data_IF_485944842168
#
_entry.id   IF_485944842168
#
_cell.length_a   1.000
_cell.length_b   1.000
_cell.length_c   1.000
_cell.angle_alpha   90.00
_cell.angle_beta   90.00
_cell.angle_gamma   90.00
#
_symmetry.space_group_name_H-M   'P 1'
#
loop_
_entity.id
_entity.type
_entity.pdbx_description
1 polymer ?
#
# COMPACT_ATOMS: atom_id res chain seq x y z
N UNK A 1 -9.95 13.12 -37.62
CA UNK A 1 -11.39 12.70 -37.78
C UNK A 1 -11.34 11.70 -39.49
N UNK A 2 -11.55 10.36 -38.77
CA UNK A 2 -11.54 9.26 -40.12
C UNK A 2 -12.41 9.51 -41.38
N UNK A 3 -11.85 9.72 -42.21
CA UNK A 3 -12.69 9.61 -43.85
C UNK A 3 -13.68 9.35 -44.10
N UNK A 4 -14.83 9.67 -44.58
CA UNK A 4 -15.93 9.65 -44.67
C UNK A 4 -17.02 9.70 -43.79
N UNK A 5 -16.15 9.84 -42.37
CA UNK A 5 -17.41 10.17 -41.65
C UNK A 5 -17.32 11.55 -40.69
N UNK A 6 -18.55 11.76 -40.27
CA UNK A 6 -19.35 13.28 -39.31
C UNK A 6 -18.79 13.11 -37.87
N UNK A 7 -18.62 13.92 -37.51
CA UNK A 7 -18.40 14.54 -35.74
C UNK A 7 -19.46 13.27 -35.59
N UNK A 8 -20.68 13.45 -35.92
CA UNK A 8 -21.99 12.77 -34.87
C UNK A 8 -22.02 11.52 -34.95
N UNK A 9 -21.66 10.60 -36.47
CA UNK A 9 -21.24 9.65 -36.24
C UNK A 9 -20.15 8.71 -35.50
N UNK A 10 -18.93 9.53 -35.11
CA UNK A 10 -17.73 9.43 -34.51
C UNK A 10 -18.36 9.04 -33.12
N UNK A 11 -18.61 10.11 -32.74
CA UNK A 11 -19.42 10.23 -31.30
C UNK A 11 -19.90 9.17 -30.74
N UNK A 12 -21.29 9.17 -31.95
CA UNK A 12 -22.31 7.89 -31.09
C UNK A 12 -21.12 6.50 -31.41
N UNK A 13 -20.42 6.47 -32.37
CA UNK A 13 -19.81 5.25 -32.20
C UNK A 13 -18.86 4.86 -30.75
N UNK A 14 -18.74 6.03 -30.44
CA UNK A 14 -17.77 5.94 -29.48
C UNK A 14 -18.58 5.82 -27.92
N UNK A 15 -19.55 6.67 -27.72
CA UNK A 15 -20.31 6.19 -26.79
C UNK A 15 -21.09 4.55 -26.77
N UNK A 16 -21.58 3.76 -27.63
CA UNK A 16 -22.08 2.91 -28.10
C UNK A 16 -21.09 1.56 -27.87
N UNK A 17 -20.00 2.05 -28.05
CA UNK A 17 -18.92 1.17 -27.57
C UNK A 17 -18.39 1.19 -26.07
N UNK A 18 -18.34 2.47 -25.68
CA UNK A 18 -18.18 2.45 -23.86
C UNK A 18 -19.31 2.00 -23.59
N UNK A 19 -20.20 2.19 -23.92
CA UNK A 19 -21.27 2.08 -23.23
C UNK A 19 -21.22 0.24 -22.72
N UNK A 20 -20.74 -0.22 -23.62
CA UNK A 20 -20.78 -1.83 -23.75
C UNK A 20 -19.37 -2.30 -22.82
N UNK A 21 -18.20 -1.42 -22.76
CA UNK A 21 -16.92 -2.03 -22.08
C UNK A 21 -17.25 -1.39 -20.56
N UNK A 22 -17.91 -0.10 -20.33
CA UNK A 22 -17.72 0.43 -19.05
C UNK A 22 -17.86 -0.57 -17.66
N UNK A 23 -18.59 -1.17 -17.89
CA UNK A 23 -19.66 -1.95 -16.64
C UNK A 23 -18.23 -2.91 -16.33
N UNK A 24 -18.00 -3.06 -17.21
CA UNK A 24 -17.00 -4.63 -16.79
C UNK A 24 -15.55 -4.00 -16.95
N UNK A 25 -15.35 -3.52 -16.83
CA UNK A 25 -14.55 -2.58 -16.69
C UNK A 25 -13.68 -1.72 -15.21
N UNK A 26 -15.05 -1.49 -14.63
CA UNK A 26 -14.81 -1.03 -13.27
C UNK A 26 -13.94 -1.81 -12.28
N UNK A 27 -12.74 -1.03 -11.86
CA UNK A 27 -11.93 -2.04 -10.82
C UNK A 27 -11.12 -0.96 -9.77
N UNK A 28 -11.40 -1.56 -8.55
CA UNK A 28 -10.51 -0.62 -7.68
C UNK A 28 -11.46 0.79 -6.97
N UNK A 29 -10.77 1.79 -7.42
CA UNK A 29 -11.24 2.88 -7.22
C UNK A 29 -11.93 3.59 -8.51
N UNK A 30 -11.57 2.75 -9.83
CA UNK A 30 -11.71 3.50 -10.92
C UNK A 30 -13.09 2.90 -10.96
N UNK A 31 -14.28 4.20 -11.13
CA UNK A 31 -16.01 3.68 -11.09
C UNK A 31 -16.35 3.62 -12.93
N UNK A 32 -17.88 3.42 -12.62
CA UNK A 32 -17.91 3.47 -14.33
C UNK A 32 -17.66 4.60 -15.23
N UNK A 33 -18.14 5.48 -14.09
CA UNK A 33 -17.85 6.88 -15.04
C UNK A 33 -16.15 7.75 -15.13
N UNK A 34 -15.71 7.09 -14.24
CA UNK A 34 -13.93 7.00 -14.31
C UNK A 34 -13.45 6.14 -15.94
N UNK A 35 -14.20 5.16 -15.97
CA UNK A 35 -13.93 4.56 -17.08
C UNK A 35 -14.61 4.58 -18.49
N UNK A 36 -15.87 5.58 -18.54
CA UNK A 36 -16.15 6.15 -19.30
C UNK A 36 -15.24 7.37 -20.15
N UNK A 37 -14.61 7.99 -19.07
CA UNK A 37 -13.82 9.71 -19.39
C UNK A 37 -12.66 8.87 -20.33
N UNK A 38 -11.77 7.67 -19.74
CA UNK A 38 -10.63 7.24 -20.21
C UNK A 38 -11.33 6.34 -21.58
N UNK A 39 -12.07 5.92 -21.53
CA UNK A 39 -12.69 5.23 -22.61
C UNK A 39 -12.52 6.35 -23.88
N UNK A 40 -13.55 7.43 -23.78
CA UNK A 40 -13.39 8.33 -24.88
C UNK A 40 -12.17 9.04 -25.19
N UNK A 41 -11.08 9.35 -24.24
CA UNK A 41 -9.68 9.67 -24.76
C UNK A 41 -8.74 8.70 -25.44
N UNK A 42 -9.11 7.51 -24.80
CA UNK A 42 -8.96 6.03 -25.71
C UNK A 42 -9.17 5.90 -27.20
N UNK A 43 -10.23 6.31 -26.89
CA UNK A 43 -11.00 5.96 -28.70
C UNK A 43 -10.47 7.45 -28.86
N UNK A 44 -9.93 8.82 -28.85
CA UNK A 44 -9.59 9.89 -29.49
C UNK A 44 -8.21 9.38 -29.97
N UNK A 45 -7.35 9.41 -29.14
CA UNK A 45 -6.02 8.76 -29.20
C UNK A 45 -5.80 7.32 -30.80
N UNK A 46 -6.60 6.55 -30.23
CA UNK A 46 -6.53 5.24 -31.19
C UNK A 46 -6.96 6.26 -33.08
N UNK A 47 -8.31 7.23 -32.74
CA UNK A 47 -8.34 7.73 -34.29
C UNK A 47 -7.54 8.82 -34.76
N UNK A 48 -6.76 9.55 -34.05
CA UNK A 48 -5.70 10.11 -34.37
C UNK A 48 -4.02 9.33 -34.66
N UNK A 49 -4.09 8.55 -34.24
CA UNK A 49 -2.64 7.86 -34.53
C UNK A 49 -2.99 6.69 -35.31
N UNK A 50 -4.30 5.74 -35.24
CA UNK A 50 -3.88 4.77 -35.93
C UNK A 50 -4.71 4.81 -37.46
N UNK A 51 -4.52 4.18 -38.52
CA UNK A 51 -5.50 4.01 -39.91
C UNK A 51 -6.45 3.15 -39.43
N UNK A 52 -7.70 3.82 -39.63
CA UNK A 52 -9.24 3.02 -39.89
C UNK A 52 -9.04 2.88 -40.88
N UNK A 53 -9.04 1.25 -41.03
CA UNK A 53 -9.93 1.06 -42.52
C UNK A 53 -11.21 1.10 -42.35
N UNK A 54 -11.55 1.38 -43.75
CA UNK A 54 -13.14 2.28 -44.21
C UNK A 54 -13.78 1.16 -44.56
N UNK A 55 -13.50 -0.02 -45.06
CA UNK A 55 -14.12 -1.63 -45.21
C UNK A 55 -14.94 -2.10 -44.04
N UNK A 56 -14.27 -1.47 -42.67
CA UNK A 56 -14.96 -2.08 -41.49
C UNK A 56 -16.03 -1.31 -40.61
N UNK A 57 -16.77 -1.33 -39.85
CA UNK A 57 -17.28 -0.81 -39.10
C UNK A 57 -16.75 -0.19 -37.97
N UNK A 58 -16.82 1.23 -37.84
CA UNK A 58 -15.86 1.80 -37.07
C UNK A 58 -15.64 1.39 -35.41
N UNK A 59 -17.06 1.19 -35.02
CA UNK A 59 -17.57 0.54 -34.07
C UNK A 59 -16.45 -0.76 -33.47
N UNK A 60 -16.14 -1.66 -34.57
CA UNK A 60 -15.32 -3.04 -34.28
C UNK A 60 -13.80 -2.29 -34.22
N UNK A 61 -13.26 -1.36 -34.88
CA UNK A 61 -12.20 -0.54 -34.92
C UNK A 61 -12.17 -0.21 -33.50
N UNK A 62 -12.96 0.75 -33.01
CA UNK A 62 -12.96 1.48 -31.33
C UNK A 62 -12.59 0.60 -30.39
N UNK A 63 -13.86 -0.30 -30.66
CA UNK A 63 -13.76 -1.99 -29.47
C UNK A 63 -12.79 -2.58 -29.15
N UNK A 64 -11.72 -2.59 -30.16
CA UNK A 64 -10.63 -3.67 -29.92
C UNK A 64 -9.60 -2.60 -29.25
N UNK A 65 -9.35 -1.70 -29.80
CA UNK A 65 -8.30 -0.28 -29.39
C UNK A 65 -8.67 -0.16 -27.53
N UNK A 66 -10.19 0.50 -27.70
CA UNK A 66 -10.48 0.57 -26.19
C UNK A 66 -10.74 -0.48 -25.23
N UNK A 67 -11.02 -1.53 -25.73
CA UNK A 67 -11.05 -2.57 -25.02
C UNK A 67 -9.33 -3.09 -24.82
N UNK A 68 -8.37 -2.94 -25.70
CA UNK A 68 -7.13 -3.24 -25.55
C UNK A 68 -6.53 -2.54 -24.76
N UNK A 69 -7.04 -0.70 -24.91
CA UNK A 69 -6.31 0.23 -23.41
C UNK A 69 -7.01 0.08 -22.49
N UNK A 70 -8.00 -0.68 -21.91
CA UNK A 70 -8.71 -0.73 -20.60
C UNK A 70 -7.92 -2.01 -20.02
N UNK A 71 -7.93 -3.14 -20.87
CA UNK A 71 -7.36 -4.13 -20.62
C UNK A 71 -5.36 -4.01 -20.02
N UNK A 72 -4.73 -3.07 -20.51
CA UNK A 72 -3.58 -2.42 -19.94
C UNK A 72 -3.99 -1.37 -18.91
N UNK A 73 -5.03 -0.39 -18.82
CA UNK A 73 -5.18 -0.15 -17.88
C UNK A 73 -5.27 -0.92 -16.63
N UNK A 74 -6.05 -1.87 -16.34
CA UNK A 74 -6.42 -2.59 -15.27
C UNK A 74 -4.83 -3.45 -14.95
N UNK A 75 -4.03 -3.74 -15.77
CA UNK A 75 -2.93 -4.43 -15.86
C UNK A 75 -1.20 -3.35 -15.18
N UNK A 76 -2.12 -2.44 -14.93
CA UNK A 76 -1.12 -1.00 -14.77
C UNK A 76 -1.36 -0.24 -13.83
N UNK A 77 -2.65 -0.45 -13.29
CA UNK A 77 -3.38 0.16 -11.81
C UNK A 77 -3.81 -1.19 -11.06
N UNK A 78 -3.82 -1.88 -11.20
CA UNK A 78 -4.63 -2.95 -10.57
C UNK A 78 -3.48 -4.65 -10.13
N UNK A 79 -4.37 -5.05 -11.17
CA UNK A 79 -3.28 -6.58 -11.24
C UNK A 79 -2.95 -7.14 -12.90
N UNK A 80 -2.16 -7.83 -12.96
CA UNK A 80 -2.58 -9.12 -14.18
C UNK A 80 -2.38 -10.21 -13.70
N UNK A 81 -3.68 -10.56 -14.57
CA UNK A 81 -4.66 -11.44 -14.22
C UNK A 81 -3.84 -13.42 -15.13
N UNK A 82 -3.02 -12.47 -15.62
CA UNK A 82 -1.77 -13.95 -15.96
C UNK A 82 -1.11 -14.76 -15.57
N UNK A 83 -1.37 -15.41 -14.60
CA UNK A 83 -0.32 -16.44 -13.91
C UNK A 83 0.74 -17.05 -15.01
N UNK A 84 1.68 -16.58 -14.64
CA UNK A 84 2.92 -17.53 -15.64
C UNK A 84 3.21 -18.99 -15.43
N UNK A 85 2.86 -19.68 -13.79
CA UNK A 85 2.39 -20.70 -13.41
C UNK A 85 0.67 -21.35 -13.26
N UNK A 86 0.42 -21.74 -14.20
CA UNK A 86 -0.86 -22.42 -13.84
C UNK A 86 -1.60 -23.16 -12.15
N UNK A 87 -0.02 -24.21 -11.99
CA UNK A 87 0.28 -25.10 -11.03
C UNK A 87 0.04 -24.32 -9.92
N UNK A 88 1.04 -23.20 -9.64
CA UNK A 88 1.20 -22.16 -8.50
C UNK A 88 0.34 -21.74 -8.09
N UNK A 89 -0.48 -21.33 -9.21
CA UNK A 89 -1.77 -20.29 -9.15
C UNK A 89 -2.83 -20.70 -8.58
N UNK A 90 -3.59 -22.39 -8.97
CA UNK A 90 -3.84 -23.14 -8.27
C UNK A 90 -3.86 -23.46 -6.82
N UNK A 91 -2.70 -22.88 -6.30
CA UNK A 91 -2.11 -23.47 -4.60
C UNK A 91 -1.00 -24.67 -4.79
N UNK A 92 -1.17 -25.59 -5.73
CA UNK A 92 0.30 -26.75 -5.94
C UNK A 92 1.70 -25.88 -6.18
N UNK A 93 2.28 -25.44 -5.37
CA UNK A 93 3.72 -25.46 -5.52
C UNK A 93 4.53 -26.32 -6.32
N UNK A 94 5.19 -25.66 -7.52
CA UNK A 94 6.07 -26.39 -8.37
C UNK A 94 7.38 -26.28 -7.89
N UNK A 95 7.78 -25.52 -6.99
CA UNK A 95 9.09 -24.98 -7.02
C UNK A 95 10.10 -25.74 -5.98
N UNK A 96 9.39 -26.88 -5.56
CA UNK A 96 9.77 -27.67 -4.23
C UNK A 96 8.79 -27.59 -2.79
N UNK A 97 8.97 -28.33 -1.65
CA UNK A 97 8.25 -28.68 -0.92
C UNK A 97 7.62 -27.05 -0.14
N UNK A 98 6.34 -27.17 -0.43
CA UNK A 98 5.59 -26.08 -0.39
C UNK A 98 6.45 -24.09 -0.57
N UNK A 99 6.78 -24.71 -1.73
CA UNK A 99 7.50 -23.39 -2.53
C UNK A 99 7.13 -22.84 -3.85
N UNK A 100 6.29 -22.14 -3.95
CA UNK A 100 6.22 -21.32 -5.47
C UNK A 100 7.35 -21.51 -6.31
N UNK A 101 7.52 -21.41 -7.66
CA UNK A 101 8.28 -21.16 -8.50
C UNK A 101 8.83 -19.73 -8.24
N UNK A 102 9.96 -19.53 -8.82
CA UNK A 102 10.52 -17.84 -8.88
C UNK A 102 9.69 -16.89 -10.00
N UNK A 103 9.31 -17.17 -10.56
CA UNK A 103 8.25 -16.51 -11.67
C UNK A 103 6.72 -16.07 -11.17
N UNK A 104 6.21 -17.23 -10.84
CA UNK A 104 5.04 -17.05 -9.87
C UNK A 104 5.42 -16.34 -8.31
N UNK A 105 5.94 -16.39 -8.19
CA UNK A 105 6.43 -15.67 -6.65
C UNK A 105 7.17 -14.08 -7.37
N UNK A 106 7.56 -13.93 -8.63
CA UNK A 106 7.89 -12.41 -8.69
C UNK A 106 6.41 -11.76 -8.79
N UNK A 107 5.66 -12.67 -9.41
CA UNK A 107 4.36 -12.26 -10.49
C UNK A 107 3.04 -11.97 -9.36
N UNK A 108 3.34 -12.77 -8.48
CA UNK A 108 2.53 -12.59 -7.03
C UNK A 108 3.15 -11.25 -6.29
N UNK A 109 4.16 -11.37 -6.03
CA UNK A 109 4.94 -9.97 -5.83
C UNK A 109 4.90 -8.49 -6.35
N UNK A 110 4.71 -8.52 -7.41
CA UNK A 110 4.18 -7.39 -8.50
C UNK A 110 2.86 -7.27 -7.89
N UNK A 111 1.87 -7.96 -7.99
CA UNK A 111 0.66 -7.91 -7.80
C UNK A 111 0.19 -7.35 -6.16
N UNK A 112 0.48 -7.73 -5.37
CA UNK A 112 0.57 -8.11 -4.28
C UNK A 112 0.70 -6.26 -3.97
N UNK A 113 1.67 -6.08 -4.54
CA UNK A 113 2.21 -4.50 -4.37
C UNK A 113 1.46 -3.23 -4.85
N UNK A 114 0.71 -3.48 -5.71
CA UNK A 114 -0.11 -2.75 -6.83
C UNK A 114 -1.26 -2.76 -6.20
N UNK A 115 -2.04 -4.26 -5.71
CA UNK A 115 -3.08 -3.95 -4.82
C UNK A 115 -2.88 -3.16 -3.72
N UNK A 116 -1.86 -3.66 -2.62
CA UNK A 116 -2.14 -2.33 -1.42
C UNK A 116 -2.13 -1.25 -1.72
N UNK A 117 -1.59 -0.48 -2.96
CA UNK A 117 -1.71 0.87 -3.34
C UNK A 117 -3.00 1.49 -3.93
N UNK A 118 -3.89 0.30 -3.89
CA UNK A 118 -5.49 0.82 -4.55
C UNK A 118 -6.37 0.43 -3.26
N UNK A 119 -6.06 -0.62 -2.15
CA UNK A 119 -6.83 -0.53 -1.08
C UNK A 119 -6.08 0.43 0.20
N UNK A 120 -7.35 0.94 0.33
CA UNK A 120 -7.30 1.86 1.90
C UNK A 120 -6.55 0.88 2.83
N UNK A 121 -5.92 1.04 3.12
CA UNK A 121 -4.97 0.83 4.42
C UNK A 121 -5.99 1.29 5.77
N UNK A 122 -6.56 0.39 6.22
CA UNK A 122 -7.26 1.03 7.75
C UNK A 122 -6.01 1.20 8.36
N UNK A 123 -5.55 2.52 8.80
CA UNK A 123 -4.86 3.32 9.56
C UNK A 123 -4.89 2.12 10.92
N UNK A 124 -5.54 1.82 11.21
CA UNK A 124 -5.98 0.92 12.66
C UNK A 124 -5.40 -0.27 12.34
N UNK A 125 -5.08 -0.54 11.59
CA UNK A 125 -4.76 -2.47 11.03
C UNK A 125 -2.80 -2.47 10.83
N UNK A 126 -2.45 -0.95 10.70
CA UNK A 126 -1.21 -0.81 10.61
C UNK A 126 -0.80 -1.07 11.74
N UNK A 127 -0.13 -2.44 11.67
CA UNK A 127 0.94 -3.05 12.75
C UNK A 127 1.86 -2.14 13.08
N UNK A 128 2.11 -1.27 14.32
CA UNK A 128 3.19 -0.24 14.43
C UNK A 128 4.74 -1.10 14.26
N UNK A 129 4.85 -2.36 13.74
CA UNK A 129 6.21 -2.84 14.43
C UNK A 129 7.63 -2.46 12.42
N UNK A 130 6.75 -1.91 11.79
CA UNK A 130 7.51 -1.29 10.66
C UNK A 130 7.30 0.20 10.31
N UNK A 131 6.90 0.94 11.21
CA UNK A 131 6.82 2.32 10.78
C UNK A 131 8.04 2.92 11.42
N UNK A 132 9.39 2.46 10.96
CA UNK A 132 10.42 3.43 10.92
C UNK A 132 10.07 4.68 11.21
N UNK A 133 9.95 5.59 11.60
CA UNK A 133 9.48 7.26 11.65
C UNK A 133 8.28 7.86 11.07
N UNK A 134 6.99 7.84 11.64
CA UNK A 134 6.41 9.16 12.04
C UNK A 134 6.34 8.88 13.12
N UNK A 135 6.66 9.29 14.31
CA UNK A 135 6.11 10.32 15.69
C UNK A 135 5.89 11.38 15.42
N UNK A 136 4.82 12.04 14.64
CA UNK A 136 4.85 13.43 15.10
C UNK A 136 3.90 13.05 16.84
N UNK A 137 4.97 13.15 17.73
CA UNK A 137 4.71 13.42 19.05
C UNK A 137 4.97 14.74 19.11
N UNK A 138 4.32 15.64 19.66
CA UNK A 138 4.53 17.03 20.25
C UNK A 138 6.07 17.00 21.22
N UNK A 139 6.59 16.80 19.86
CA UNK A 139 8.37 17.11 21.02
C UNK A 139 8.92 17.80 21.88
N UNK A 140 8.34 19.04 21.87
CA UNK A 140 8.88 20.15 22.66
C UNK A 140 9.07 20.08 24.16
N UNK A 141 7.61 19.91 24.73
CA UNK A 141 7.44 20.14 26.23
C UNK A 141 7.88 18.35 26.57
N UNK A 142 7.21 17.43 26.17
CA UNK A 142 7.25 16.50 26.65
C UNK A 142 8.91 15.33 26.69
N UNK A 143 9.82 16.09 25.93
CA UNK A 143 11.19 15.69 25.84
C UNK A 143 11.96 16.13 26.85
N UNK A 144 11.93 17.19 27.23
CA UNK A 144 12.27 17.83 28.69
C UNK A 144 12.07 17.42 29.88
N UNK A 145 11.01 17.26 29.74
CA UNK A 145 10.01 16.50 31.12
C UNK A 145 10.73 15.07 31.27
N UNK A 146 11.10 14.55 30.07
CA UNK A 146 11.70 13.05 30.24
C UNK A 146 13.34 12.80 30.87
N UNK A 147 14.07 13.71 30.31
CA UNK A 147 15.31 13.98 30.82
C UNK A 147 15.81 13.85 32.33
N UNK A 148 15.05 14.90 32.87
CA UNK A 148 15.12 15.13 34.54
C UNK A 148 14.39 13.81 34.92
N UNK A 149 13.51 13.26 34.48
CA UNK A 149 12.73 11.82 35.40
C UNK A 149 14.24 10.91 34.57
N UNK A 150 14.47 10.92 33.90
CA UNK A 150 15.62 9.77 33.43
C UNK A 150 16.76 10.17 34.44
N UNK A 151 17.36 11.17 34.24
CA UNK A 151 18.53 11.46 35.78
C UNK A 151 17.89 11.18 36.89
N UNK A 152 16.76 11.64 37.53
CA UNK A 152 16.72 10.85 38.89
C UNK A 152 16.65 9.83 38.76
N UNK A 153 15.58 9.18 37.89
CA UNK A 153 16.04 7.38 37.61
C UNK A 153 17.23 6.73 38.00
N UNK A 154 18.20 7.51 37.21
CA UNK A 154 19.51 7.31 37.67
C UNK A 154 20.57 6.91 38.30
N UNK A 155 20.25 8.16 39.29
CA UNK A 155 20.50 8.33 40.67
C UNK A 155 20.23 7.38 41.49
N UNK A 156 19.16 7.35 41.23
CA UNK A 156 18.11 6.40 42.64
C UNK A 156 18.06 4.71 42.10
N UNK A 157 18.41 4.27 41.11
CA UNK A 157 18.10 3.10 40.54
C UNK A 157 19.48 1.76 40.67
N UNK A 158 19.36 0.59 41.33
CA UNK A 158 20.98 0.19 41.91
C UNK A 158 21.86 0.32 40.64
N UNK A 159 22.67 -0.31 41.09
CA UNK A 159 23.92 -0.15 39.64
C UNK A 159 23.61 -1.43 38.83
N UNK A 160 22.99 -2.32 39.59
CA UNK A 160 22.83 -4.03 39.34
C UNK A 160 21.36 -4.03 38.20
N UNK A 161 20.59 -2.91 38.46
CA UNK A 161 19.43 -2.82 36.98
C UNK A 161 19.66 -1.46 36.37
N UNK A 162 20.66 -0.98 36.40
CA UNK A 162 20.88 0.34 35.63
C UNK A 162 20.90 0.00 33.82
N UNK A 163 22.17 -1.74 33.81
CA UNK A 163 22.49 -2.27 32.37
C UNK A 163 21.32 -2.58 31.59
N UNK A 164 20.06 -3.08 32.60
CA UNK A 164 19.05 -3.77 32.22
C UNK A 164 17.72 -2.29 31.91
N UNK A 165 17.64 -1.22 32.40
CA UNK A 165 16.97 -0.17 32.42
C UNK A 165 17.72 0.24 31.06
N UNK A 166 19.07 0.71 30.63
CA UNK A 166 19.03 1.10 29.79
C UNK A 166 18.61 0.53 28.08
N UNK A 167 18.90 -1.18 28.53
CA UNK A 167 18.44 -1.91 27.49
C UNK A 167 16.86 -1.31 27.46
N UNK A 168 16.36 -1.59 28.36
CA UNK A 168 14.87 -1.54 28.10
C UNK A 168 14.31 0.10 27.18
N UNK A 169 15.22 1.02 27.39
CA UNK A 169 14.89 2.64 26.88
C UNK A 169 15.23 2.14 25.62
N UNK A 170 16.29 1.10 25.30
CA UNK A 170 16.74 1.35 23.80
C UNK A 170 15.99 0.25 23.19
N UNK A 171 14.85 -0.36 23.68
CA UNK A 171 14.18 -1.23 23.28
C UNK A 171 14.85 -2.34 22.82
N UNK A 172 15.93 -2.78 23.17
CA UNK A 172 16.18 -4.29 23.42
C UNK A 172 15.69 -5.76 24.56
N UNK A 173 16.03 -6.26 24.33
CA UNK A 173 15.22 -7.50 24.83
C UNK A 173 15.97 -7.89 26.30
N UNK A 174 15.09 -7.58 27.18
CA UNK A 174 15.41 -8.10 28.55
C UNK A 174 15.10 -8.95 29.51
N UNK A 175 15.44 -10.17 29.76
CA UNK A 175 14.78 -11.23 30.60
C UNK A 175 13.75 -10.90 31.71
N UNK A 176 12.09 -11.29 31.44
CA UNK A 176 10.96 -10.93 32.31
C UNK A 176 11.06 -10.51 33.60
N UNK A 177 11.83 -11.58 34.34
CA UNK A 177 12.02 -11.22 35.93
C UNK A 177 13.01 -9.79 36.27
N UNK A 178 13.97 -9.41 35.09
CA UNK A 178 15.00 -8.76 35.15
C UNK A 178 14.04 -7.25 35.24
N UNK A 179 12.80 -7.53 34.36
CA UNK A 179 12.05 -5.76 33.52
C UNK A 179 11.19 -5.80 34.77
N UNK A 180 10.75 -6.90 35.31
CA UNK A 180 9.71 -6.67 36.54
C UNK A 180 10.68 -5.76 37.66
N UNK A 181 11.63 -6.79 37.84
CA UNK A 181 12.73 -5.89 38.84
C UNK A 181 13.12 -4.33 38.43
N UNK A 182 13.15 -3.91 37.08
CA UNK A 182 13.55 -2.34 36.90
C UNK A 182 11.75 -1.55 37.31
N UNK A 183 11.22 -2.16 36.56
CA UNK A 183 10.13 -1.75 36.96
C UNK A 183 9.40 -1.36 37.95
N UNK A 184 9.20 -2.22 39.03
CA UNK A 184 8.94 -2.41 40.84
C UNK A 184 9.99 -1.43 40.98
N UNK A 185 11.28 -1.41 40.87
CA UNK A 185 12.31 -0.06 41.00
C UNK A 185 11.74 1.43 40.83
N UNK A 186 11.47 1.59 39.26
CA UNK A 186 11.38 2.88 38.74
C UNK A 186 10.24 2.98 39.32
N UNK A 187 9.33 2.50 39.47
CA UNK A 187 7.79 2.89 40.21
C UNK A 187 7.75 3.33 41.82
N UNK A 188 8.59 2.78 42.26
CA UNK A 188 9.18 3.50 43.88
C UNK A 188 10.00 4.58 43.54
N UNK A 189 10.34 4.95 42.68
CA UNK A 189 11.72 5.95 42.74
C UNK A 189 10.47 7.30 42.66
N UNK A 190 9.63 7.39 41.55
CA UNK A 190 9.07 7.85 40.93
C UNK A 190 7.42 7.90 42.35
N UNK A 191 7.06 7.27 42.76
CA UNK A 191 5.79 7.49 43.66
C UNK A 191 6.90 7.75 45.19
N UNK A 192 7.65 8.02 45.38
CA UNK A 192 8.09 8.12 46.59
C UNK A 192 8.89 9.50 47.10
N UNK A 193 8.64 9.57 48.42
CA UNK A 193 8.14 11.13 48.90
C UNK A 193 9.47 12.26 48.47
N UNK A 194 9.17 13.45 47.91
CA UNK A 194 10.28 14.36 47.14
C UNK A 194 11.17 14.90 48.56
N UNK A 195 12.16 13.90 48.88
CA UNK A 195 13.20 14.03 49.79
C UNK A 195 14.07 15.62 49.19
N UNK A 196 13.62 16.59 49.32
CA UNK A 196 14.45 17.83 48.98
C UNK A 196 15.98 18.12 49.84
N UNK A 197 16.75 17.73 49.04
CA UNK A 197 18.05 17.86 50.04
C UNK A 197 18.61 19.15 49.94
N UNK A 198 17.89 20.02 50.05
CA UNK A 198 18.43 21.66 50.24
C UNK A 198 19.47 21.40 51.40
N UNK A 199 21.12 21.18 51.19
CA UNK A 199 21.78 22.47 52.14
C UNK A 199 23.19 22.22 51.01
#
# INVERSE_FOLDING_TARGET
MPPGKTKAEVLAAIEKVIGILAESFAFGHFDVDDIKQEGRVFALLALGREKYDLARPLENFLYRHVKNRFINLKRNKFRRTDAPCKACHTGNPCGGPNQFCPPYAAWLKRNEAKACLSRRLDITRVSGDREGSVRVTDAGQAAVETDELVARIRQRLPVELQGAFLKLREGAPVPKPQRDAVQAAVREILDGPVVDETL
#
